data_IF_018798263658
#
_entry.id   IF_018798263658
#
_cell.length_a   1.000
_cell.length_b   1.000
_cell.length_c   1.000
_cell.angle_alpha   90.00
_cell.angle_beta   90.00
_cell.angle_gamma   90.00
#
_symmetry.space_group_name_H-M   'P 1'
#
loop_
_entity.id
_entity.type
_entity.pdbx_description
1 polymer ?
#
# COMPACT_ATOMS: atom_id res chain seq x y z
N UNK A 1 -17.85 -10.12 -27.87
CA UNK A 1 -17.23 -8.75 -27.21
C UNK A 1 -16.56 -9.64 -26.52
N UNK A 2 -14.88 -10.28 -26.55
CA UNK A 2 -14.66 -10.77 -25.67
C UNK A 2 -13.85 -9.43 -25.17
N UNK A 3 -14.44 -9.07 -23.57
CA UNK A 3 -13.85 -8.07 -23.18
C UNK A 3 -12.52 -8.49 -22.49
N UNK A 4 -11.27 -8.15 -23.23
CA UNK A 4 -9.79 -8.15 -22.50
C UNK A 4 -9.95 -7.63 -21.07
N UNK A 5 -10.43 -8.34 -19.87
CA UNK A 5 -10.26 -7.87 -19.05
C UNK A 5 -8.85 -7.94 -18.96
N UNK A 6 -7.39 -7.25 -19.12
CA UNK A 6 -6.77 -7.00 -18.49
C UNK A 6 -6.19 -7.42 -17.26
N UNK A 7 -6.18 -8.72 -16.86
CA UNK A 7 -5.86 -9.08 -15.60
C UNK A 7 -4.81 -8.37 -14.92
N UNK A 8 -4.58 -7.28 -13.69
CA UNK A 8 -4.07 -6.69 -12.73
C UNK A 8 -2.76 -8.23 -12.89
N UNK A 9 -1.81 -7.37 -12.46
CA UNK A 9 -0.41 -8.27 -11.88
C UNK A 9 0.00 -7.43 -10.86
N UNK A 10 -0.22 -6.95 -10.20
CA UNK A 10 -0.32 -5.84 -9.18
C UNK A 10 0.54 -4.83 -8.88
N UNK A 11 0.89 -4.16 -10.03
CA UNK A 11 2.32 -3.53 -10.41
C UNK A 11 1.83 -2.02 -9.79
N UNK A 12 2.76 -1.56 -9.02
CA UNK A 12 3.08 -0.03 -8.62
C UNK A 12 4.04 0.79 -8.42
N UNK A 13 4.00 1.50 -9.66
CA UNK A 13 5.03 2.85 -10.15
C UNK A 13 4.63 3.58 -8.67
N UNK A 14 5.99 3.81 -8.29
CA UNK A 14 5.85 4.75 -7.05
C UNK A 14 6.79 5.92 -7.18
N UNK A 15 6.45 7.16 -7.30
CA UNK A 15 7.49 8.49 -7.66
C UNK A 15 7.30 9.35 -6.33
N UNK A 16 8.43 9.41 -5.56
CA UNK A 16 8.38 10.72 -4.43
C UNK A 16 8.83 11.82 -5.11
N UNK A 17 7.93 12.94 -5.15
CA UNK A 17 8.24 14.50 -5.63
C UNK A 17 8.55 15.38 -4.40
N UNK A 18 8.34 14.91 -3.34
CA UNK A 18 8.80 15.84 -2.41
C UNK A 18 8.98 14.87 -0.68
N UNK A 19 9.70 15.85 0.22
CA UNK A 19 9.64 15.18 1.32
C UNK A 19 8.39 15.34 2.14
N UNK A 20 7.92 14.48 3.23
CA UNK A 20 6.76 14.28 3.91
C UNK A 20 7.59 15.03 4.98
N UNK A 21 6.34 16.60 5.44
CA UNK A 21 6.71 16.88 6.63
C UNK A 21 6.22 16.03 7.84
N UNK A 22 7.22 16.09 8.68
CA UNK A 22 8.06 15.30 10.33
C UNK A 22 6.34 14.72 11.56
N UNK A 23 5.18 15.74 10.52
CA UNK A 23 4.39 15.65 12.07
C UNK A 23 3.50 15.13 11.11
N UNK A 24 2.85 15.48 9.91
CA UNK A 24 2.18 14.40 8.88
C UNK A 24 2.48 13.16 8.51
N UNK A 25 4.10 13.10 8.46
CA UNK A 25 4.49 11.32 8.75
C UNK A 25 4.63 10.60 9.88
N UNK A 26 4.45 11.29 10.99
CA UNK A 26 3.55 10.91 12.07
C UNK A 26 2.26 10.45 12.02
N UNK A 27 1.90 10.94 11.63
CA UNK A 27 0.40 10.68 11.36
C UNK A 27 -0.20 9.74 10.67
N UNK A 28 0.66 9.63 9.24
CA UNK A 28 0.43 8.40 8.41
C UNK A 28 0.87 7.22 9.28
N UNK A 29 2.40 7.59 9.70
CA UNK A 29 2.68 5.83 10.96
C UNK A 29 1.78 5.67 11.55
N UNK A 30 1.23 6.25 12.58
CA UNK A 30 0.33 6.15 13.17
C UNK A 30 -0.94 4.90 12.68
N UNK A 31 -1.65 6.00 11.56
CA UNK A 31 -2.49 4.64 10.59
C UNK A 31 -2.19 3.74 9.90
N UNK A 32 -0.83 3.65 9.58
CA UNK A 32 -0.34 2.70 9.49
C UNK A 32 0.02 1.48 10.46
N UNK A 33 -0.08 1.91 11.22
CA UNK A 33 0.34 0.97 13.22
C UNK A 33 -1.50 0.58 13.08
N UNK A 34 -2.28 1.76 12.71
CA UNK A 34 -3.25 1.38 13.10
C UNK A 34 -3.84 0.20 11.98
N UNK A 35 -3.92 0.40 10.88
CA UNK A 35 -4.20 -0.70 9.82
C UNK A 35 -3.51 -1.88 10.06
N UNK A 36 -2.29 -2.50 10.20
CA UNK A 36 -1.54 -3.43 10.43
C UNK A 36 -2.09 -4.29 11.68
N UNK A 37 -2.43 -3.19 12.70
CA UNK A 37 -3.31 -4.09 13.37
C UNK A 37 -4.57 -4.41 13.48
N UNK A 38 -5.60 -3.91 12.63
CA UNK A 38 -6.70 -4.00 12.37
C UNK A 38 -6.53 -5.44 11.42
N UNK A 39 -5.78 -5.36 10.57
CA UNK A 39 -5.88 -6.34 9.76
C UNK A 39 -5.05 -7.57 10.16
N UNK A 40 -4.28 -7.55 11.44
CA UNK A 40 -3.61 -8.98 11.89
C UNK A 40 -4.69 -9.62 13.09
N UNK A 41 -5.58 -8.70 13.64
CA UNK A 41 -7.17 -9.36 14.36
C UNK A 41 -7.91 -9.72 13.46
N UNK A 42 -7.83 -9.00 12.06
CA UNK A 42 -9.30 -9.47 11.78
C UNK A 42 -9.37 -9.55 10.40
N UNK A 43 -8.04 -10.63 9.97
CA UNK A 43 -7.71 -10.80 8.47
C UNK A 43 -8.60 -11.20 7.18
N UNK A 44 -9.89 -11.34 7.66
CA UNK A 44 -11.19 -12.31 7.13
C UNK A 44 -12.25 -10.55 6.20
N UNK A 45 -11.77 -9.70 7.24
CA UNK A 45 -12.27 -7.78 6.83
C UNK A 45 -11.62 -7.09 5.40
N UNK A 46 -10.02 -7.96 5.24
CA UNK A 46 -9.56 -7.45 3.92
C UNK A 46 -9.76 -8.62 2.45
N UNK A 47 -11.14 -9.13 3.03
CA UNK A 47 -11.12 -10.19 1.84
C UNK A 47 -10.42 -11.24 1.39
N UNK A 48 -9.23 -11.50 2.45
CA UNK A 48 -8.41 -12.75 2.18
C UNK A 48 -8.23 -13.59 3.28
N UNK A 49 -8.42 -14.32 3.68
CA UNK A 49 -9.12 -15.70 4.89
C UNK A 49 -7.78 -15.41 5.44
N UNK A 50 -6.33 -15.61 5.47
CA UNK A 50 -5.16 -15.56 5.88
C UNK A 50 -3.93 -14.66 5.42
N UNK A 51 -4.26 -13.22 5.93
CA UNK A 51 -3.12 -11.86 5.03
C UNK A 51 -1.69 -11.71 6.70
N UNK A 52 -0.77 -12.28 6.32
CA UNK A 52 0.28 -12.35 7.11
C UNK A 52 1.23 -11.01 6.65
N UNK A 53 1.48 -10.41 7.39
CA UNK A 53 2.29 -8.98 6.82
C UNK A 53 3.38 -9.42 7.95
N UNK A 54 4.69 -9.32 6.98
CA UNK A 54 5.77 -9.32 7.33
C UNK A 54 6.78 -8.21 7.41
N UNK A 55 8.13 -8.18 7.58
CA UNK A 55 9.16 -6.80 7.56
C UNK A 55 9.56 -7.36 5.76
N UNK A 56 10.21 -6.58 5.66
CA UNK A 56 10.78 -5.98 4.25
C UNK A 56 10.73 -7.12 3.57
N UNK A 57 11.96 -8.31 4.17
CA UNK A 57 12.24 -9.62 3.10
C UNK A 57 11.43 -10.69 3.29
N UNK A 58 9.80 -10.26 3.63
CA UNK A 58 8.82 -11.07 4.29
C UNK A 58 9.14 -12.65 4.86
N UNK A 59 10.33 -12.45 5.69
CA UNK A 59 10.63 -13.76 6.67
C UNK A 59 10.14 -13.65 8.03
N UNK A 60 9.91 -12.54 8.36
CA UNK A 60 9.36 -12.38 10.11
C UNK A 60 7.72 -10.99 10.11
N UNK A 61 7.13 -11.84 10.43
CA UNK A 61 5.68 -11.29 10.65
C UNK A 61 6.07 -9.96 11.40
N UNK A 62 5.63 -8.83 11.22
CA UNK A 62 5.69 -7.72 11.88
C UNK A 62 4.86 -7.87 13.20
N UNK A 63 5.56 -7.28 14.07
CA UNK A 63 4.91 -7.38 15.92
C UNK A 63 3.74 -6.00 15.74
N UNK A 64 3.24 -6.35 16.86
CA UNK A 64 2.11 -5.12 17.10
C UNK A 64 2.50 -3.96 17.57
N UNK A 65 3.39 -3.22 17.44
CA UNK A 65 4.02 -1.98 17.83
C UNK A 65 4.62 -1.50 16.15
N UNK A 66 5.29 -0.91 16.53
CA UNK A 66 5.80 0.49 15.30
C UNK A 66 6.30 -0.24 14.33
N UNK A 67 7.03 -1.27 14.12
CA UNK A 67 8.06 -2.18 13.61
C UNK A 67 7.93 -1.80 11.94
N UNK A 68 6.68 -1.91 11.79
CA UNK A 68 6.34 -1.52 10.32
C UNK A 68 7.22 0.14 9.54
N UNK A 69 7.58 1.14 10.86
CA UNK A 69 8.24 2.17 10.65
C UNK A 69 9.53 2.29 11.30
N UNK A 70 10.50 2.15 10.39
CA UNK A 70 11.73 2.52 10.48
C UNK A 70 12.18 4.38 10.33
N UNK A 71 13.13 3.90 10.89
CA UNK A 71 13.41 5.74 11.11
C UNK A 71 13.35 6.92 9.39
N UNK A 72 11.83 7.08 9.56
CA UNK A 72 11.42 7.77 8.28
C UNK A 72 11.17 6.50 7.26
N UNK A 73 10.79 5.47 7.65
CA UNK A 73 10.55 4.86 6.04
C UNK A 73 9.29 3.61 6.34
N UNK A 74 8.34 3.28 6.19
CA UNK A 74 7.20 2.32 6.03
C UNK A 74 7.71 1.42 5.03
N UNK A 75 7.26 0.42 5.66
CA UNK A 75 8.29 -1.20 4.43
C UNK A 75 7.91 -2.40 5.11
N UNK A 76 7.29 -3.42 4.19
CA UNK A 76 6.84 -4.11 4.19
C UNK A 76 6.59 -5.38 3.29
N UNK A 77 6.33 -6.77 3.59
CA UNK A 77 6.39 -7.63 2.51
C UNK A 77 4.63 -8.25 2.80
N UNK A 78 4.60 -9.83 2.13
CA UNK A 78 3.96 -10.61 3.04
C UNK A 78 4.41 -11.69 3.18
N UNK A 79 3.87 -13.19 3.90
CA UNK A 79 4.71 -14.09 4.36
C UNK A 79 5.19 -14.55 3.51
N UNK A 80 6.37 -14.99 3.07
CA UNK A 80 7.09 -15.99 2.00
C UNK A 80 7.25 -17.12 2.29
N UNK A 81 6.89 -17.87 4.20
CA UNK A 81 6.47 -19.00 4.30
C UNK A 81 5.16 -19.56 3.81
N UNK A 82 4.34 -18.59 3.56
CA UNK A 82 3.07 -18.73 3.28
C UNK A 82 3.04 -18.29 2.05
N UNK A 83 4.35 -18.16 1.12
CA UNK A 83 3.77 -17.80 -0.07
C UNK A 83 2.82 -16.61 -0.51
N UNK A 84 2.82 -15.48 0.37
CA UNK A 84 2.29 -14.52 0.30
C UNK A 84 3.22 -13.33 0.05
N UNK A 85 4.27 -13.32 -0.24
CA UNK A 85 5.52 -12.39 -0.46
C UNK A 85 5.76 -11.91 -2.13
N UNK A 86 5.85 -10.97 -2.56
CA UNK A 86 6.03 -10.58 -4.10
C UNK A 86 7.29 -9.64 -3.51
N UNK A 87 7.40 -8.45 -4.37
CA UNK A 87 8.46 -7.10 -4.11
C UNK A 87 7.98 -6.55 -2.73
N UNK A 88 8.79 -6.07 -2.19
CA UNK A 88 8.72 -5.68 -1.00
C UNK A 88 7.85 -3.91 -1.13
N UNK A 89 7.23 -3.13 -0.37
CA UNK A 89 7.07 -1.92 -0.20
C UNK A 89 7.48 -1.02 0.35
N UNK A 90 8.04 -0.19 -0.19
CA UNK A 90 8.90 0.91 0.54
C UNK A 90 7.99 2.44 0.32
N UNK A 91 7.78 3.11 1.64
CA UNK A 91 7.86 4.29 1.62
C UNK A 91 8.36 5.31 2.14
N UNK A 92 9.51 6.77 1.86
CA UNK A 92 10.05 6.96 2.66
C UNK A 92 9.92 8.40 3.06
N UNK A 93 10.19 8.64 4.23
CA UNK A 93 9.78 10.45 4.56
C UNK A 93 10.60 11.60 4.10
N UNK A 94 11.86 10.92 3.64
CA UNK A 94 12.98 12.40 3.02
C UNK A 94 13.36 11.67 1.96
N UNK A 95 14.08 12.39 0.81
CA UNK A 95 14.65 12.45 -0.26
C UNK A 95 15.64 11.67 -0.65
N UNK A 96 15.20 10.70 -1.23
CA UNK A 96 16.47 9.58 -1.70
C UNK A 96 16.97 10.27 -2.86
N UNK A 97 18.14 9.68 -3.44
CA UNK A 97 18.96 9.60 -4.68
C UNK A 97 17.91 9.33 -5.73
N UNK A 98 17.33 7.94 -5.66
CA UNK A 98 16.28 7.55 -6.41
C UNK A 98 15.03 7.50 -5.49
N UNK A 99 13.90 8.46 -6.26
CA UNK A 99 13.05 9.01 -6.28
C UNK A 99 11.74 7.91 -6.90
N UNK A 100 11.74 7.36 -7.48
CA UNK A 100 10.85 6.10 -8.18
C UNK A 100 11.62 5.10 -8.25
N UNK A 101 10.50 3.98 -8.03
CA UNK A 101 10.82 2.50 -7.40
C UNK A 101 9.53 1.80 -8.03
N UNK A 102 9.70 0.58 -8.41
CA UNK A 102 8.43 -0.01 -8.93
C UNK A 102 8.07 -1.37 -7.93
N UNK A 103 7.27 -1.70 -7.42
CA UNK A 103 6.64 -2.84 -6.60
C UNK A 103 6.11 -3.82 -7.53
N UNK A 104 6.08 -4.81 -7.41
CA UNK A 104 5.36 -6.15 -8.51
C UNK A 104 5.10 -7.11 -7.10
N UNK A 105 3.42 -6.86 -6.82
CA UNK A 105 2.59 -7.45 -5.94
C UNK A 105 2.40 -8.77 -6.31
N UNK A 106 2.86 -9.40 -7.11
CA UNK A 106 2.17 -10.78 -8.00
C UNK A 106 0.71 -10.87 -7.62
N UNK A 107 -0.39 -9.82 -7.38
CA UNK A 107 -1.56 -9.68 -6.98
C UNK A 107 -1.84 -10.71 -5.54
N UNK A 108 -0.67 -10.36 -4.85
CA UNK A 108 -0.03 -11.40 -3.49
C UNK A 108 -1.38 -10.56 -2.17
N UNK A 109 -1.83 -11.15 -1.23
CA UNK A 109 -2.60 -10.73 -0.19
C UNK A 109 -1.73 -9.72 0.44
N UNK A 110 -0.61 -9.40 0.71
CA UNK A 110 -0.16 -8.02 0.80
C UNK A 110 -0.42 -6.76 0.19
N UNK A 111 -0.89 -6.93 -1.33
CA UNK A 111 -1.23 -6.05 -1.73
C UNK A 111 -2.43 -4.61 -1.37
N UNK A 112 -3.18 -5.81 -0.59
CA UNK A 112 -4.33 -5.09 0.37
C UNK A 112 -3.91 -3.41 0.91
N UNK A 113 -2.89 -4.34 1.66
CA UNK A 113 -2.04 -3.22 2.38
C UNK A 113 -1.24 -2.05 1.64
N UNK A 114 -0.42 -2.56 0.78
CA UNK A 114 -0.11 -1.69 0.09
C UNK A 114 -1.04 -0.69 -0.97
N UNK A 115 -2.41 -0.67 -1.05
CA UNK A 115 -3.67 -0.25 -1.17
C UNK A 115 -4.17 1.00 -0.21
N UNK A 116 -3.80 0.32 1.02
CA UNK A 116 -4.39 1.01 2.32
C UNK A 116 -3.60 2.23 2.32
N UNK A 117 -1.84 1.56 2.31
CA UNK A 117 -0.80 2.85 2.80
C UNK A 117 -0.55 3.81 1.60
N UNK A 118 -1.08 3.70 0.22
CA UNK A 118 -0.78 4.33 -0.66
C UNK A 118 -1.92 5.97 -0.52
N UNK A 119 -3.47 4.81 0.29
CA UNK A 119 -4.47 5.87 0.25
C UNK A 119 -4.10 6.76 1.44
N UNK A 120 -3.77 6.57 2.81
CA UNK A 120 -3.67 6.72 3.75
C UNK A 120 -2.31 7.97 3.66
N UNK A 121 -1.36 7.62 2.88
CA UNK A 121 -0.44 8.70 2.50
C UNK A 121 -0.95 10.11 1.24
N UNK A 122 -1.68 9.24 0.67
CA UNK A 122 -1.98 10.76 -0.15
C UNK A 122 -3.80 11.52 0.45
N UNK A 123 -3.75 10.63 1.69
CA UNK A 123 -4.72 11.62 2.65
C UNK A 123 -3.93 12.61 3.55
N UNK A 124 -2.78 11.88 4.48
CA UNK A 124 -2.19 12.70 4.99
C UNK A 124 -0.92 14.05 4.38
N UNK A 125 -0.07 12.90 3.41
CA UNK A 125 1.05 13.61 2.82
C UNK A 125 0.01 13.78 1.06
N UNK A 126 -0.71 14.60 1.27
CA UNK A 126 -1.11 15.60 -0.60
C UNK A 126 0.07 15.30 -1.11
N UNK A 127 0.38 14.80 -2.40
CA UNK A 127 1.31 15.81 -3.72
C UNK A 127 2.53 15.22 -3.34
N UNK A 128 2.69 14.36 -2.34
CA UNK A 128 4.15 13.64 -1.55
C UNK A 128 5.07 12.60 -2.31
N UNK A 129 3.35 12.03 -2.68
CA UNK A 129 3.48 10.57 -3.83
C UNK A 129 3.11 11.05 -4.95
N UNK A 130 3.52 10.63 -6.40
CA UNK A 130 2.75 10.07 -7.46
C UNK A 130 2.92 8.42 -7.69
N UNK A 131 1.88 8.04 -8.01
CA UNK A 131 1.73 6.73 -8.08
C UNK A 131 0.68 6.28 -9.26
N UNK A 132 1.43 5.05 -10.26
CA UNK A 132 0.67 4.28 -11.59
C UNK A 132 0.54 3.03 -11.26
N UNK A 133 -0.36 2.51 -11.55
CA UNK A 133 -0.48 1.19 -11.23
C UNK A 133 -1.58 0.36 -12.32
N UNK A 134 -1.41 -0.48 -12.10
CA UNK A 134 -2.37 -1.49 -13.28
C UNK A 134 -3.64 -2.38 -12.55
N UNK A 135 -3.81 -2.13 -11.17
CA UNK A 135 -5.31 -2.54 -9.88
C UNK A 135 -6.64 -1.64 -10.34
N UNK A 136 -7.13 -2.77 -10.63
CA UNK A 136 -8.60 -2.39 -10.97
C UNK A 136 -9.23 -1.25 -10.03
N UNK A 137 -9.68 -0.22 -10.14
CA UNK A 137 -10.69 0.59 -9.68
C UNK A 137 -11.26 0.02 -8.71
N UNK A 138 -12.29 -1.05 -8.58
CA UNK A 138 -12.99 -2.05 -7.88
C UNK A 138 -12.50 -2.03 -6.26
N UNK A 139 -11.04 -2.30 -6.91
CA UNK A 139 -9.90 -3.03 -5.01
C UNK A 139 -9.38 -1.74 -4.62
N UNK A 140 -9.50 -0.48 -5.43
CA UNK A 140 -9.19 1.01 -4.05
C UNK A 140 -10.33 1.01 -3.69
N UNK A 141 -11.60 1.27 -4.45
CA UNK A 141 -12.59 1.35 -3.69
C UNK A 141 -13.13 0.80 -2.85
N UNK A 142 -12.62 -0.66 -2.52
CA UNK A 142 -12.72 -1.59 -1.39
C UNK A 142 -11.80 -1.47 -0.12
N UNK A 143 -10.51 -0.79 -1.01
CA UNK A 143 -9.59 -0.68 0.16
C UNK A 143 -10.19 0.63 1.12
N UNK A 144 -10.65 1.50 0.09
CA UNK A 144 -10.91 3.21 0.81
C UNK A 144 -12.28 2.73 1.97
N UNK A 145 -13.50 2.17 1.47
CA UNK A 145 -14.31 1.81 2.04
C UNK A 145 -14.61 0.97 3.49
N UNK A 146 -12.81 0.10 3.16
CA UNK A 146 -12.42 -0.66 4.55
C UNK A 146 -11.54 0.29 5.60
N UNK A 147 -10.90 1.20 5.11
CA UNK A 147 -10.17 2.31 5.90
C UNK A 147 -11.35 2.99 6.61
N UNK A 148 -12.04 3.48 5.57
CA UNK A 148 -13.65 4.14 6.30
C UNK A 148 -13.88 3.41 7.65
N UNK A 149 -14.63 2.21 6.96
CA UNK A 149 -15.14 0.94 7.92
C UNK A 149 -14.40 0.99 9.34
N UNK A 150 -13.25 0.47 9.51
CA UNK A 150 -12.53 -0.05 10.27
C UNK A 150 -11.50 0.62 10.70
N UNK A 151 -10.95 2.19 10.13
CA UNK A 151 -10.21 2.56 11.05
C UNK A 151 -10.81 4.13 11.00
N UNK A 152 -12.17 4.38 10.92
CA UNK A 152 -12.82 5.47 11.22
C UNK A 152 -11.91 6.85 10.43
N UNK A 153 -11.17 6.98 9.12
CA UNK A 153 -10.87 7.57 8.70
C UNK A 153 -11.33 8.00 7.18
N UNK A 154 -12.20 9.15 7.39
CA UNK A 154 -13.04 9.85 5.71
C UNK A 154 -11.74 10.00 5.19
N UNK A 155 -11.93 9.41 4.38
CA UNK A 155 -10.64 9.65 3.15
C UNK A 155 -11.17 11.01 2.24
N UNK A 156 -9.75 11.80 1.74
CA UNK A 156 -10.48 12.80 0.66
C UNK A 156 -10.83 11.82 -0.93
N UNK A 157 -11.76 12.54 -1.50
CA UNK A 157 -12.09 12.10 -3.06
C UNK A 157 -10.33 11.41 -3.61
N UNK A 158 -10.26 10.25 -4.44
CA UNK A 158 -9.34 9.87 -5.01
C UNK A 158 -8.97 10.74 -6.14
N UNK A 159 -8.02 11.34 -6.40
CA UNK A 159 -7.68 11.96 -7.67
C UNK A 159 -7.40 10.17 -8.19
N UNK A 160 -7.90 9.59 -9.30
CA UNK A 160 -7.49 8.33 -9.43
C UNK A 160 -6.31 8.33 -9.86
N UNK A 161 -5.33 7.42 -9.47
CA UNK A 161 -3.94 7.42 -9.74
C UNK A 161 -3.81 6.89 -11.40
N UNK A 162 -3.03 7.74 -12.02
CA UNK A 162 -3.51 7.09 -13.34
C UNK A 162 -3.33 5.97 -13.98
N UNK A 163 -4.39 5.53 -14.42
CA UNK A 163 -3.82 4.15 -15.17
C UNK A 163 -2.88 4.15 -16.34
N UNK A 164 -2.28 3.01 -16.42
CA UNK A 164 -1.11 2.86 -17.59
C UNK A 164 -2.30 1.87 -18.65
N UNK A 165 -2.80 2.86 -19.30
CA UNK A 165 -3.36 2.23 -20.87
C UNK A 165 -2.22 2.01 -21.28
N UNK A 166 -2.21 0.64 -21.92
CA UNK A 166 -1.33 0.22 -22.51
C UNK A 166 -1.13 1.12 -23.66
N UNK A 167 0.88 1.37 -24.08
CA UNK A 167 0.88 2.22 -25.00
C UNK A 167 0.40 1.00 -26.33
N UNK A 168 -0.46 1.78 -27.47
CA UNK A 168 -0.32 1.52 -28.80
C UNK A 168 1.04 1.36 -29.24
N UNK A 169 1.63 0.57 -29.44
CA UNK A 169 2.89 0.43 -30.81
C UNK A 169 2.12 0.91 -31.87
#
# INVERSE_FOLDING_TARGET
MIDNIVASSGVYHIQQLQEAEPEVWLDLCRAATQAQRQIRMESQTTGHSCLTICEHSGNTPLRFDDSLIGLGVISFNGCRARQQAGDAFILTRGMRQITEYCCNTDNQPYSFLVRVMLLLANHYCPGTWQFITDILESDWIHSAGWITQYLNITLSPLNPPSQIYPFSE
#
